data_IF_475854699047
#
_entry.id   IF_475854699047
#
_cell.length_a   1.000
_cell.length_b   1.000
_cell.length_c   1.000
_cell.angle_alpha   90.00
_cell.angle_beta   90.00
_cell.angle_gamma   90.00
#
_symmetry.space_group_name_H-M   'P 1'
#
loop_
_entity.id
_entity.type
_entity.pdbx_description
1 polymer ?
#
# COMPACT_ATOMS: atom_id res chain seq x y z
N UNK A 1 -55.15 9.28 36.12
CA UNK A 1 -54.35 9.56 34.89
C UNK A 1 -52.79 9.53 35.15
N UNK A 2 -52.16 8.70 35.08
CA UNK A 2 -50.82 8.28 35.49
C UNK A 2 -49.95 7.46 34.59
N UNK A 3 -49.94 7.59 33.26
CA UNK A 3 -48.98 6.54 32.28
C UNK A 3 -48.25 7.16 31.51
N UNK A 4 -48.05 8.41 31.12
CA UNK A 4 -46.90 9.08 30.32
C UNK A 4 -45.41 8.54 30.63
N UNK A 5 -44.59 9.08 31.67
CA UNK A 5 -43.24 8.75 31.51
C UNK A 5 -42.60 7.58 31.72
N UNK A 6 -43.44 6.05 31.44
CA UNK A 6 -42.63 5.20 31.02
C UNK A 6 -42.86 4.92 29.60
N UNK A 7 -43.71 5.26 28.75
CA UNK A 7 -43.61 4.91 27.18
C UNK A 7 -42.26 6.15 26.67
N UNK A 8 -41.76 7.61 27.31
CA UNK A 8 -40.86 8.00 26.77
C UNK A 8 -39.53 7.54 27.37
N UNK A 9 -39.37 6.59 28.79
CA UNK A 9 -37.73 6.00 28.79
C UNK A 9 -37.66 4.49 27.75
N UNK A 10 -38.84 4.00 27.76
CA UNK A 10 -38.96 3.06 26.58
C UNK A 10 -38.41 3.22 25.18
N UNK A 11 -39.35 4.22 24.66
CA UNK A 11 -38.58 4.66 23.41
C UNK A 11 -37.02 5.65 23.34
N UNK A 12 -36.19 6.00 24.47
CA UNK A 12 -34.95 6.60 24.41
C UNK A 12 -34.23 5.30 24.79
N UNK A 13 -34.80 4.58 25.29
CA UNK A 13 -33.99 3.22 25.56
C UNK A 13 -34.14 2.41 24.15
N UNK A 14 -35.05 2.47 23.51
CA UNK A 14 -34.44 1.72 22.11
C UNK A 14 -34.11 2.33 21.30
N UNK A 15 -34.09 3.36 20.94
CA UNK A 15 -33.08 4.57 20.39
C UNK A 15 -31.61 4.56 20.74
N UNK A 16 -31.07 4.60 21.99
CA UNK A 16 -29.87 4.02 22.10
C UNK A 16 -29.27 2.77 21.92
N UNK A 17 -30.19 1.51 22.18
CA UNK A 17 -29.96 0.64 21.71
C UNK A 17 -29.47 0.62 20.35
N UNK A 18 -30.44 0.73 19.61
CA UNK A 18 -30.63 1.13 17.57
C UNK A 18 -29.40 1.80 17.58
N UNK A 19 -29.08 2.81 18.42
CA UNK A 19 -27.67 3.86 18.01
C UNK A 19 -26.21 2.49 18.07
N UNK A 20 -26.44 2.43 19.27
CA UNK A 20 -24.93 1.35 19.96
C UNK A 20 -24.97 0.31 19.28
N UNK A 21 -26.14 -0.22 18.09
CA UNK A 21 -25.95 -1.44 17.28
C UNK A 21 -25.33 -0.90 16.04
N UNK A 22 -26.13 0.47 15.58
CA UNK A 22 -25.39 1.02 14.21
C UNK A 22 -23.90 1.37 14.38
N UNK A 23 -23.42 1.86 16.16
CA UNK A 23 -22.15 2.12 15.84
C UNK A 23 -21.02 0.76 15.41
N UNK A 24 -21.82 -0.05 16.54
CA UNK A 24 -20.70 -1.53 16.71
C UNK A 24 -20.94 -2.23 15.01
N UNK A 25 -21.79 -1.88 14.14
CA UNK A 25 -21.64 -2.56 13.08
C UNK A 25 -20.84 -1.67 11.87
N UNK A 26 -20.51 -0.82 12.04
CA UNK A 26 -19.75 0.13 11.60
C UNK A 26 -18.13 -0.33 11.49
N UNK A 27 -18.07 -0.28 13.11
CA UNK A 27 -16.50 -0.68 13.58
C UNK A 27 -16.30 -2.56 13.11
N UNK A 28 -16.65 -3.43 13.11
CA UNK A 28 -16.57 -4.75 13.02
C UNK A 28 -16.33 -4.96 11.05
N UNK A 29 -16.64 -3.58 10.55
CA UNK A 29 -15.85 -3.95 8.72
C UNK A 29 -14.86 -3.62 8.28
N UNK A 30 -13.98 -2.98 8.89
CA UNK A 30 -12.81 -2.32 8.82
C UNK A 30 -11.69 -3.29 9.11
N UNK A 31 -11.52 -3.93 9.91
CA UNK A 31 -10.44 -5.32 10.06
C UNK A 31 -10.65 -6.14 9.45
N UNK A 32 -11.36 -6.50 8.60
CA UNK A 32 -12.30 -8.32 8.19
C UNK A 32 -11.25 -8.33 7.44
N UNK A 33 -11.11 -7.29 6.58
CA UNK A 33 -10.56 -7.53 4.84
C UNK A 33 -8.51 -7.63 5.11
N UNK A 34 -8.36 -6.87 6.03
CA UNK A 34 -6.79 -6.68 5.69
C UNK A 34 -5.84 -7.81 5.88
N UNK A 35 -6.07 -8.95 6.35
CA UNK A 35 -5.25 -10.21 6.39
C UNK A 35 -5.27 -10.73 4.93
N UNK A 36 -6.56 -10.30 4.48
CA UNK A 36 -6.72 -10.93 2.76
C UNK A 36 -5.81 -9.79 1.66
N UNK A 37 -6.39 -8.73 1.86
CA UNK A 37 -5.49 -8.04 1.06
C UNK A 37 -4.12 -8.03 1.16
N UNK A 38 -3.28 -7.68 2.37
CA UNK A 38 -2.05 -8.70 2.84
C UNK A 38 -1.67 -9.59 1.78
N UNK A 39 -1.96 -11.18 2.42
CA UNK A 39 -2.31 -12.36 1.76
C UNK A 39 -2.15 -11.91 -0.08
N UNK A 40 -3.30 -11.14 -0.34
CA UNK A 40 -2.79 -10.94 -1.57
C UNK A 40 -2.07 -10.25 -2.68
N UNK A 41 -1.58 -9.43 -1.90
CA UNK A 41 -0.42 -8.60 -2.18
C UNK A 41 1.05 -9.55 -2.34
N UNK A 42 1.54 -10.10 -0.94
CA UNK A 42 2.06 -11.19 -1.52
C UNK A 42 2.55 -11.91 -2.03
N UNK A 43 1.19 -12.69 -2.16
CA UNK A 43 0.89 -13.68 -3.98
C UNK A 43 1.48 -12.89 -5.08
N UNK A 44 0.82 -11.78 -4.88
CA UNK A 44 0.98 -10.80 -6.45
C UNK A 44 2.56 -10.83 -6.18
N UNK A 45 3.34 -10.25 -5.10
CA UNK A 45 4.68 -10.05 -5.28
C UNK A 45 5.35 -11.42 -5.44
N UNK A 46 4.84 -12.71 -5.55
CA UNK A 46 5.25 -13.72 -5.66
C UNK A 46 5.91 -14.59 -6.88
N UNK A 47 4.61 -13.91 -7.54
CA UNK A 47 4.58 -13.72 -9.08
C UNK A 47 5.37 -12.86 -10.04
N UNK A 48 5.82 -11.80 -9.10
CA UNK A 48 7.07 -10.58 -10.17
C UNK A 48 7.32 -11.01 -11.40
N UNK A 49 8.48 -12.39 -11.19
CA UNK A 49 9.37 -12.36 -11.93
C UNK A 49 8.94 -13.97 -12.81
N UNK A 50 7.66 -14.69 -13.01
CA UNK A 50 7.13 -15.65 -12.96
C UNK A 50 6.01 -15.97 -13.86
N UNK A 51 4.60 -14.78 -13.47
CA UNK A 51 3.87 -14.44 -14.38
C UNK A 51 2.85 -13.56 -13.91
N UNK A 52 3.21 -12.14 -15.12
CA UNK A 52 2.84 -11.24 -15.09
C UNK A 52 1.09 -10.88 -14.96
N UNK A 53 0.58 -11.89 -15.44
CA UNK A 53 -0.83 -11.87 -15.60
C UNK A 53 -1.75 -12.29 -13.92
N UNK A 54 -0.91 -13.22 -13.46
CA UNK A 54 -1.14 -14.08 -11.59
C UNK A 54 -0.85 -12.17 -11.03
N UNK A 55 0.63 -11.97 -11.14
CA UNK A 55 0.54 -10.52 -10.94
C UNK A 55 -0.44 -9.19 -10.72
N UNK A 56 -0.77 -9.31 -11.87
CA UNK A 56 -2.37 -8.23 -12.01
C UNK A 56 -3.28 -8.93 -11.44
N UNK A 57 -3.73 -9.79 -12.12
CA UNK A 57 -5.17 -10.65 -10.94
C UNK A 57 -5.22 -10.30 -9.68
N UNK A 58 -3.88 -10.75 -8.58
CA UNK A 58 -4.14 -10.60 -7.13
C UNK A 58 -4.06 -9.43 -6.71
N UNK A 59 -3.15 -8.05 -7.14
CA UNK A 59 -2.85 -7.04 -7.29
C UNK A 59 -4.15 -6.07 -6.89
N UNK A 60 -4.60 -6.36 -8.20
CA UNK A 60 -6.11 -5.66 -8.49
C UNK A 60 -6.96 -6.41 -7.85
N UNK A 61 -7.05 -7.54 -7.16
CA UNK A 61 -8.20 -8.03 -6.08
C UNK A 61 -8.26 -7.77 -4.62
N UNK A 62 -6.27 -6.82 -4.30
CA UNK A 62 -6.23 -6.29 -3.40
C UNK A 62 -6.09 -4.93 -3.33
N UNK A 63 -6.40 -4.52 -4.13
CA UNK A 63 -6.42 -2.86 -3.93
C UNK A 63 -8.07 -2.73 -4.34
N UNK A 64 -8.95 -3.68 -5.14
CA UNK A 64 -10.49 -3.58 -4.71
C UNK A 64 -10.86 -4.18 -3.55
N UNK A 65 -10.41 -4.80 -2.38
CA UNK A 65 -10.62 -4.87 -1.08
C UNK A 65 -10.19 -4.10 -0.20
N UNK A 66 -9.08 -2.76 -0.55
CA UNK A 66 -8.33 -2.18 0.39
C UNK A 66 -8.87 -0.71 0.59
N UNK A 67 -10.40 -0.37 0.44
CA UNK A 67 -11.00 0.64 0.33
C UNK A 67 -10.78 1.33 1.62
N UNK A 68 -10.11 0.84 2.73
CA UNK A 68 -10.10 1.36 4.03
C UNK A 68 -8.72 0.73 4.47
N UNK A 69 -7.89 0.17 3.52
CA UNK A 69 -6.62 0.25 4.21
C UNK A 69 -5.34 0.41 3.26
N UNK A 70 -4.89 2.10 3.84
CA UNK A 70 -4.25 2.62 2.44
C UNK A 70 -3.26 2.05 2.22
N UNK A 71 -2.01 1.14 3.23
CA UNK A 71 -0.81 0.57 3.66
C UNK A 71 -0.97 -0.70 2.50
N UNK A 72 -2.14 -1.57 2.61
CA UNK A 72 -2.57 -2.40 1.56
C UNK A 72 -3.14 -1.94 0.26
N UNK A 73 -3.80 -0.50 0.01
CA UNK A 73 -4.32 0.12 -1.11
C UNK A 73 -2.68 0.42 -2.08
N UNK A 74 -2.16 0.88 -1.07
CA UNK A 74 -0.18 1.14 -1.64
C UNK A 74 0.49 0.64 -2.19
N UNK A 75 0.58 -0.97 -0.99
CA UNK A 75 1.45 -2.14 -1.83
C UNK A 75 0.46 -2.87 -3.31
N UNK A 76 -0.55 -2.58 -3.24
CA UNK A 76 -1.18 -3.41 -4.49
C UNK A 76 -0.94 -2.56 -5.48
N UNK A 77 -0.44 -0.85 -5.67
CA UNK A 77 -0.46 -0.11 -6.37
C UNK A 77 1.33 -0.03 -6.81
N UNK A 78 1.64 -0.37 -6.30
CA UNK A 78 3.10 -0.63 -6.49
C UNK A 78 3.25 -2.03 -7.26
N UNK A 79 2.46 -3.24 -6.93
CA UNK A 79 2.55 -4.56 -7.26
C UNK A 79 1.98 -4.12 -8.79
N UNK A 80 0.78 -3.28 -9.12
CA UNK A 80 -0.14 -3.27 -10.76
C UNK A 80 0.99 -2.04 -11.52
N UNK A 81 2.02 -1.22 -10.38
CA UNK A 81 3.03 -0.40 -11.38
C UNK A 81 4.13 -1.30 -11.82
N UNK A 82 4.88 -2.44 -11.12
CA UNK A 82 5.72 -2.93 -10.94
C UNK A 82 5.27 -3.81 -13.14
N UNK A 83 3.75 -4.46 -12.78
CA UNK A 83 3.22 -5.09 -14.45
C UNK A 83 3.63 -4.13 -15.33
N UNK A 84 2.86 -2.66 -15.24
CA UNK A 84 3.01 -1.92 -15.92
C UNK A 84 4.66 -1.42 -16.61
N UNK A 85 5.15 -1.30 -15.82
CA UNK A 85 6.94 -1.18 -16.34
C UNK A 85 7.57 -2.42 -16.99
N UNK A 86 6.94 -3.73 -16.74
CA UNK A 86 7.40 -4.38 -17.45
C UNK A 86 6.85 -4.81 -18.62
N UNK A 87 5.60 -4.37 -19.06
CA UNK A 87 4.95 -4.51 -20.43
C UNK A 87 5.16 -2.81 -20.86
N UNK A 88 5.82 -2.07 -20.58
CA UNK A 88 6.62 -0.70 -21.19
C UNK A 88 5.19 -0.01 -21.31
N UNK A 89 4.77 -0.16 -20.39
CA UNK A 89 3.26 1.09 -20.27
C UNK A 89 4.03 2.12 -19.13
N UNK A 90 5.30 2.96 -19.60
CA UNK A 90 5.66 3.79 -18.67
C UNK A 90 4.81 4.90 -18.31
N UNK A 91 3.91 5.60 -18.99
CA UNK A 91 3.26 6.42 -18.40
C UNK A 91 2.19 6.29 -17.10
N UNK A 92 1.50 4.86 -17.82
CA UNK A 92 0.86 4.43 -16.62
C UNK A 92 1.37 4.38 -15.73
N UNK A 93 2.34 3.46 -15.61
CA UNK A 93 3.24 2.98 -14.23
C UNK A 93 3.58 4.38 -13.30
N UNK A 94 4.25 5.44 -14.14
CA UNK A 94 4.96 6.74 -13.44
C UNK A 94 3.49 7.45 -12.58
N UNK A 95 1.77 7.41 -13.77
CA UNK A 95 1.16 7.89 -12.65
C UNK A 95 0.56 7.54 -11.60
N UNK A 96 0.61 5.87 -11.73
CA UNK A 96 0.43 4.57 -10.79
C UNK A 96 1.51 5.33 -9.55
N UNK A 97 2.67 5.43 -9.56
CA UNK A 97 3.55 5.72 -8.35
C UNK A 97 3.98 6.85 -8.09
N UNK A 98 3.05 7.81 -8.47
CA UNK A 98 3.20 9.23 -8.31
C UNK A 98 2.13 9.29 -7.55
N UNK A 99 1.15 8.48 -7.28
CA UNK A 99 -0.24 9.14 -6.60
C UNK A 99 0.14 7.92 -5.17
N UNK A 100 1.24 7.24 -5.14
CA UNK A 100 1.15 6.61 -3.76
C UNK A 100 1.68 7.64 -2.41
N UNK A 101 2.42 8.73 -2.57
CA UNK A 101 3.01 9.19 -1.33
C UNK A 101 1.80 10.12 -1.04
N UNK A 102 0.70 10.12 -1.78
CA UNK A 102 -0.82 10.87 -1.06
C UNK A 102 -1.62 9.92 -0.83
N UNK A 103 -1.74 9.10 -1.16
CA UNK A 103 -2.52 7.85 -0.09
C UNK A 103 -2.30 7.05 1.23
N UNK A 104 -0.58 6.97 1.55
CA UNK A 104 -0.29 6.36 2.80
C UNK A 104 1.25 7.35 3.21
N UNK A 105 1.40 7.20 4.49
CA UNK A 105 2.17 7.64 5.09
C UNK A 105 3.40 6.51 5.44
N UNK A 106 3.30 5.24 4.81
CA UNK A 106 4.12 4.09 4.89
C UNK A 106 5.01 4.75 3.89
N UNK A 107 6.62 4.49 5.14
CA UNK A 107 7.82 4.69 4.55
C UNK A 107 8.64 3.69 3.61
N UNK A 108 7.72 2.43 4.04
CA UNK A 108 8.21 1.44 3.08
C UNK A 108 7.69 1.08 1.88
N UNK A 109 6.61 1.65 1.43
CA UNK A 109 5.57 1.29 0.33
C UNK A 109 5.90 3.36 -0.41
N UNK A 110 6.61 3.99 0.16
CA UNK A 110 6.94 5.12 -0.88
C UNK A 110 8.27 4.78 -1.06
N UNK A 111 9.25 4.23 -0.42
CA UNK A 111 10.50 3.40 -0.84
C UNK A 111 10.26 2.43 -1.97
N UNK A 112 9.60 1.79 -1.91
CA UNK A 112 8.97 0.74 -3.04
C UNK A 112 8.97 1.34 -4.51
N UNK A 113 7.92 2.56 -4.10
CA UNK A 113 7.26 3.42 -5.29
C UNK A 113 8.87 4.46 -5.80
N UNK A 114 9.57 4.57 -5.19
CA UNK A 114 10.96 5.63 -5.62
C UNK A 114 11.69 4.84 -5.96
N UNK A 115 11.66 3.74 -5.74
CA UNK A 115 12.81 2.38 -6.36
C UNK A 115 12.28 1.96 -7.91
N UNK A 116 10.75 2.05 -7.93
CA UNK A 116 10.34 1.68 -9.18
C UNK A 116 10.11 3.32 -10.20
N UNK A 117 10.39 3.84 -9.59
CA UNK A 117 10.60 4.88 -10.32
C UNK A 117 11.76 5.45 -10.62
N UNK A 118 12.90 5.26 -10.13
CA UNK A 118 14.69 4.92 -10.68
C UNK A 118 14.66 3.60 -11.00
N UNK A 119 14.09 2.50 -11.48
CA UNK A 119 13.65 1.49 -12.61
C UNK A 119 13.22 2.19 -13.94
N UNK A 120 11.68 2.97 -14.23
CA UNK A 120 11.39 3.18 -15.01
C UNK A 120 12.50 4.80 -15.73
N UNK A 121 13.14 5.57 -14.89
CA UNK A 121 13.89 6.38 -15.47
C UNK A 121 15.21 6.37 -15.90
N UNK A 122 15.79 4.98 -15.34
CA UNK A 122 16.44 4.13 -16.25
C UNK A 122 16.42 3.60 -17.20
N UNK A 123 15.11 2.86 -17.47
CA UNK A 123 14.62 2.41 -18.72
C UNK A 123 14.44 3.59 -19.65
N UNK A 124 14.14 4.96 -19.43
CA UNK A 124 14.04 5.65 -20.35
C UNK A 124 15.44 6.91 -20.60
N UNK A 125 16.17 6.38 -19.55
CA UNK A 125 17.82 7.31 -19.80
C UNK A 125 16.82 8.74 -19.46
N UNK A 126 16.86 8.64 -18.06
CA UNK A 126 16.10 10.25 -17.88
C UNK A 126 17.10 9.97 -16.14
N UNK A 127 18.59 10.50 -16.56
CA UNK A 127 19.76 10.57 -15.64
C UNK A 127 19.22 11.71 -14.44
N UNK A 128 18.52 12.88 -14.81
CA UNK A 128 18.23 14.14 -13.42
C UNK A 128 17.28 13.16 -12.92
N UNK A 129 16.21 12.96 -13.22
CA UNK A 129 14.78 12.24 -12.45
C UNK A 129 15.22 11.35 -12.08
N UNK A 130 15.88 10.56 -12.28
CA UNK A 130 16.57 9.17 -11.49
C UNK A 130 17.14 9.37 -10.10
N UNK A 131 18.50 10.62 -10.55
CA UNK A 131 19.22 11.06 -9.18
C UNK A 131 17.87 11.90 -8.56
N UNK A 132 17.09 12.33 -8.45
CA UNK A 132 15.78 12.84 -7.73
C UNK A 132 15.65 11.79 -6.79
N UNK A 133 15.12 10.65 -7.55
CA UNK A 133 14.46 9.33 -6.63
C UNK A 133 15.25 8.44 -5.98
N UNK A 134 16.57 8.70 -5.99
CA UNK A 134 17.50 8.06 -5.70
C UNK A 134 17.40 8.88 -4.46
N UNK A 135 17.95 9.90 -4.03
CA UNK A 135 17.72 11.37 -3.34
C UNK A 135 16.45 10.44 -2.18
N UNK A 136 15.60 10.74 -2.75
CA UNK A 136 14.21 10.66 -1.81
C UNK A 136 13.94 8.78 -1.31
N UNK A 137 14.73 8.21 -1.98
CA UNK A 137 14.94 6.87 -1.83
C UNK A 137 15.69 6.59 -0.25
N UNK A 138 17.00 7.36 -0.67
CA UNK A 138 17.56 7.10 0.62
C UNK A 138 17.46 8.29 1.68
N UNK A 139 16.53 9.11 1.80
CA UNK A 139 16.07 9.89 2.95
C UNK A 139 14.99 8.86 3.51
N UNK A 140 14.14 8.35 2.43
CA UNK A 140 12.65 6.99 3.07
C UNK A 140 14.00 6.07 4.08
N UNK A 141 15.43 5.61 3.33
CA UNK A 141 15.89 4.50 4.05
C UNK A 141 16.30 4.84 5.42
N UNK A 142 16.74 6.11 5.43
CA UNK A 142 17.31 6.78 6.47
C UNK A 142 16.17 6.75 7.92
N UNK A 143 14.81 7.37 7.34
CA UNK A 143 13.41 7.39 8.33
C UNK A 143 13.51 5.98 8.91
N UNK A 144 13.26 5.49 8.00
CA UNK A 144 12.73 3.66 8.41
C UNK A 144 13.74 3.55 9.45
N UNK A 145 14.88 3.59 8.91
CA UNK A 145 16.22 3.20 10.12
C UNK A 145 16.01 3.58 11.49
N UNK A 146 15.63 4.75 11.68
CA UNK A 146 15.08 5.30 13.19
C UNK A 146 14.64 4.28 13.49
N UNK A 147 12.96 4.12 13.04
CA UNK A 147 12.00 3.14 13.34
C UNK A 147 11.77 1.55 13.39
N UNK A 148 12.81 1.61 12.95
CA UNK A 148 13.53 -0.51 12.29
C UNK A 148 12.63 -1.36 13.48
N UNK A 149 13.01 -0.82 14.58
CA UNK A 149 12.86 -2.14 15.87
C UNK A 149 11.16 -1.91 15.92
N UNK A 150 10.46 -0.86 15.80
CA UNK A 150 8.71 -1.03 15.76
C UNK A 150 7.82 -1.52 14.73
N UNK A 151 8.95 -1.98 13.77
CA UNK A 151 8.25 -2.98 12.74
C UNK A 151 8.23 -4.05 13.11
N UNK A 152 6.49 -4.73 12.29
CA UNK A 152 6.24 -6.00 12.85
C UNK A 152 6.84 -6.88 11.42
N UNK A 153 6.69 -8.36 11.05
CA UNK A 153 7.47 -9.47 11.01
C UNK A 153 7.09 -9.25 9.26
N UNK A 154 6.03 -9.14 8.85
CA UNK A 154 5.69 -8.84 7.97
C UNK A 154 5.91 -6.97 7.11
N UNK A 155 6.13 -6.23 8.00
CA UNK A 155 6.91 -4.79 7.81
C UNK A 155 8.49 -5.10 7.42
N UNK A 156 9.30 -5.78 8.34
CA UNK A 156 10.46 -5.92 7.91
C UNK A 156 10.97 -7.01 6.72
N UNK A 157 10.29 -8.15 6.79
CA UNK A 157 9.89 -8.81 5.25
C UNK A 157 9.91 -7.61 4.18
N UNK A 158 8.91 -7.34 4.30
CA UNK A 158 8.57 -6.11 2.92
C UNK A 158 9.83 -5.10 2.58
N UNK A 159 10.14 -4.66 4.13
CA UNK A 159 11.75 -3.53 4.27
C UNK A 159 12.47 -4.02 3.66
N UNK A 160 13.02 -5.45 3.45
CA UNK A 160 14.07 -6.39 3.38
C UNK A 160 14.03 -6.76 1.33
N UNK A 161 12.87 -6.67 1.31
CA UNK A 161 12.48 -6.84 -0.36
C UNK A 161 13.37 -4.94 -1.03
N UNK A 162 12.57 -4.20 -0.15
CA UNK A 162 12.65 -3.04 -0.71
C UNK A 162 13.83 -2.45 -0.89
N UNK A 163 14.58 -2.69 0.39
CA UNK A 163 16.43 -2.46 -0.14
C UNK A 163 17.20 -3.52 -0.81
N UNK A 164 17.25 -4.96 -1.23
CA UNK A 164 17.09 -6.00 -2.00
C UNK A 164 17.14 -5.18 -3.84
N UNK A 165 15.92 -4.47 -4.25
CA UNK A 165 15.43 -4.06 -4.78
C UNK A 165 16.28 -2.56 -5.38
N UNK A 166 16.24 -1.79 -4.28
CA UNK A 166 16.82 -0.22 -4.48
C UNK A 166 18.45 -0.77 -4.58
N UNK A 167 19.01 -1.62 -4.19
CA UNK A 167 20.67 -2.13 -4.47
C UNK A 167 20.83 -2.84 -5.68
N UNK A 168 20.01 -3.54 -6.41
CA UNK A 168 19.56 -3.79 -7.73
C UNK A 168 19.31 -2.52 -8.42
N UNK A 169 19.08 -1.88 -8.44
CA UNK A 169 18.57 -0.48 -9.35
C UNK A 169 19.51 0.19 -9.97
N UNK A 170 20.13 0.74 -8.23
CA UNK A 170 21.24 1.44 -8.08
C UNK A 170 22.01 0.68 -8.83
N UNK A 171 23.12 -0.08 -8.67
CA UNK A 171 23.98 -1.25 -8.99
C UNK A 171 23.90 -0.94 -10.36
N UNK A 172 22.73 -1.71 -10.70
CA UNK A 172 22.77 -1.57 -12.24
C UNK A 172 22.63 -0.34 -12.87
N UNK A 173 22.60 0.87 -12.28
CA UNK A 173 22.40 1.97 -12.81
C UNK A 173 24.38 2.56 -12.88
N UNK A 174 25.09 2.09 -12.18
CA UNK A 174 26.20 2.94 -11.36
C UNK A 174 27.53 1.42 -12.82
N UNK A 175 26.94 0.49 -13.02
CA UNK A 175 27.44 -0.41 -14.28
C UNK A 175 27.36 0.50 -15.57
N UNK A 176 26.25 1.48 -15.84
CA UNK A 176 26.35 1.51 -17.40
C UNK A 176 25.99 2.95 -17.48
#
# INVERSE_FOLDING_TARGET
MQTQPYRYIHTILTLLSLAVVALLSVACSDTGNRPEVDRLNEVSYSYHYRNLDSTRAYAKRALELSQNYDDGRAEALNNLAFVEIVRMNYSRAFTILKSIPEQTDNQIEQLVSDVQLMRLCQRRSENKNFYHYLQHAQDCLKRIHEDEKLLDERQRGRLIYARSEFAIVYSAYLYY
#
